data_IF_959830374763
#
_entry.id   IF_959830374763
#
_cell.length_a   1.000
_cell.length_b   1.000
_cell.length_c   1.000
_cell.angle_alpha   90.00
_cell.angle_beta   90.00
_cell.angle_gamma   90.00
#
_symmetry.space_group_name_H-M   'P 1'
#
loop_
_entity.id
_entity.type
_entity.pdbx_description
1 polymer ?
#
# COMPACT_ATOMS: atom_id res chain seq x y z
N UNK A 1 -1.29 -4.67 -29.39
CA UNK A 1 -0.63 -4.18 -28.35
C UNK A 1 -1.36 -3.21 -27.37
N UNK A 2 -1.60 -4.05 -26.67
CA UNK A 2 -2.82 -3.20 -25.25
C UNK A 2 -1.88 -2.63 -24.17
N UNK A 3 -2.31 -1.12 -24.23
CA UNK A 3 -1.87 -0.57 -22.71
C UNK A 3 -2.09 -0.95 -21.64
N UNK A 4 -1.16 -1.49 -21.50
CA UNK A 4 -1.13 -2.34 -19.92
C UNK A 4 -0.77 -1.31 -18.78
N UNK A 5 -0.43 -0.45 -18.72
CA UNK A 5 0.10 0.98 -17.83
C UNK A 5 -1.17 1.61 -17.32
N UNK A 6 -2.35 1.71 -17.55
CA UNK A 6 -3.17 2.40 -17.52
C UNK A 6 -3.87 2.04 -16.26
N UNK A 7 -4.61 0.67 -17.17
CA UNK A 7 -5.82 0.29 -15.63
C UNK A 7 -5.35 -0.48 -14.42
N UNK A 8 -3.77 -0.59 -14.78
CA UNK A 8 -2.94 -1.68 -12.87
C UNK A 8 -3.23 0.04 -12.22
N UNK A 9 -3.05 1.31 -13.15
CA UNK A 9 -3.15 2.25 -11.63
C UNK A 9 -4.16 2.43 -10.98
N UNK A 10 -5.29 1.84 -11.39
CA UNK A 10 -6.80 1.85 -11.54
C UNK A 10 -7.05 0.77 -10.13
N UNK A 11 -5.94 -0.26 -10.32
CA UNK A 11 -6.76 -1.55 -9.26
C UNK A 11 -5.95 -1.36 -8.18
N UNK A 12 -4.76 -0.37 -8.15
CA UNK A 12 -4.17 -0.12 -6.87
C UNK A 12 -4.60 0.86 -5.86
N UNK A 13 -5.61 2.05 -6.65
CA UNK A 13 -6.45 2.89 -5.51
C UNK A 13 -6.87 2.36 -4.46
N UNK A 14 -7.56 1.37 -4.61
CA UNK A 14 -8.04 0.45 -3.35
C UNK A 14 -7.27 -0.46 -2.63
N UNK A 15 -6.29 -0.74 -2.47
CA UNK A 15 -5.18 -1.41 -1.93
C UNK A 15 -5.40 -0.76 -0.22
N UNK A 16 -6.27 -1.74 0.89
CA UNK A 16 -6.30 -0.98 2.09
C UNK A 16 -5.36 -1.02 2.30
N UNK A 17 -4.19 -0.49 2.68
CA UNK A 17 -3.12 -0.40 3.69
C UNK A 17 -3.24 -0.83 5.31
N UNK A 18 -2.53 -1.40 5.69
CA UNK A 18 -2.40 -1.23 6.98
C UNK A 18 -1.40 -1.48 7.73
N UNK A 19 -1.08 -0.15 8.43
CA UNK A 19 0.02 0.16 8.90
C UNK A 19 0.07 -0.28 10.90
N UNK A 20 1.10 -1.42 10.91
CA UNK A 20 0.94 -2.19 12.37
C UNK A 20 -0.35 -2.66 12.96
N UNK A 21 -0.80 -3.21 11.98
CA UNK A 21 -2.61 -3.60 11.46
C UNK A 21 -3.50 -2.53 11.74
N UNK A 22 -2.99 -1.55 11.85
CA UNK A 22 -4.57 -0.54 11.90
C UNK A 22 -4.79 -0.01 10.48
N UNK A 23 -5.97 -0.28 9.76
CA UNK A 23 -5.99 0.47 8.55
C UNK A 23 -5.86 2.05 8.07
N UNK A 24 -4.78 2.17 7.28
CA UNK A 24 -4.90 3.72 6.56
C UNK A 24 -4.97 3.48 5.21
N UNK A 25 -6.11 4.60 5.44
CA UNK A 25 -6.17 5.02 3.31
C UNK A 25 -6.08 6.59 3.50
N UNK A 26 -4.80 6.82 4.54
CA UNK A 26 -4.64 8.67 4.07
C UNK A 26 -2.77 8.52 3.22
N UNK A 27 -3.33 8.83 2.37
CA UNK A 27 -1.92 8.75 1.38
C UNK A 27 -1.02 9.74 1.84
N UNK A 28 -0.03 9.80 3.01
CA UNK A 28 0.75 10.25 3.54
C UNK A 28 0.96 10.12 5.20
N UNK A 29 1.34 8.80 5.13
CA UNK A 29 1.77 8.59 7.02
C UNK A 29 3.24 8.77 6.35
N UNK A 30 3.95 9.46 7.30
CA UNK A 30 5.22 9.44 7.38
C UNK A 30 5.51 7.87 8.40
N UNK A 31 6.22 6.66 7.80
CA UNK A 31 6.35 5.30 8.36
C UNK A 31 7.77 5.65 9.13
N UNK A 32 7.81 4.96 10.41
CA UNK A 32 9.37 5.17 11.34
C UNK A 32 9.59 3.86 10.57
N UNK A 33 11.36 3.49 11.30
CA UNK A 33 11.67 2.16 10.73
C UNK A 33 11.33 1.71 12.45
N UNK A 34 11.29 0.29 11.76
CA UNK A 34 10.58 -0.77 12.99
C UNK A 34 8.58 -0.53 12.30
N UNK A 35 8.31 0.17 12.01
CA UNK A 35 6.63 0.18 11.67
C UNK A 35 6.92 -1.34 10.05
N UNK A 36 5.16 -2.05 10.76
CA UNK A 36 4.99 -2.94 9.32
C UNK A 36 3.66 -2.26 8.81
N UNK A 37 3.94 -2.47 7.38
CA UNK A 37 3.15 -2.18 6.48
C UNK A 37 2.54 -3.38 5.76
N UNK A 38 1.18 -3.50 5.62
CA UNK A 38 0.34 -4.82 4.66
C UNK A 38 -0.09 -3.77 3.37
N UNK A 39 -0.50 -4.56 2.43
CA UNK A 39 -0.92 -3.96 1.48
C UNK A 39 -1.11 -5.01 0.59
N UNK A 40 -2.52 -5.23 -0.08
CA UNK A 40 -3.09 -6.39 -0.84
C UNK A 40 -2.52 -7.51 -0.41
N UNK A 41 -2.57 -8.09 1.19
CA UNK A 41 -1.81 -9.53 1.54
C UNK A 41 -0.03 -9.57 1.34
N UNK A 42 0.83 -8.26 0.75
CA UNK A 42 2.11 -8.52 1.32
C UNK A 42 2.06 -7.64 2.41
N UNK A 43 2.99 -8.14 3.14
CA UNK A 43 3.59 -7.26 4.25
C UNK A 43 5.15 -6.80 4.51
N UNK A 44 5.51 -5.34 4.44
CA UNK A 44 6.73 -4.59 4.18
C UNK A 44 6.87 -4.55 5.50
N UNK A 45 8.42 -4.17 6.00
CA UNK A 45 8.82 -3.72 7.93
C UNK A 45 9.70 -2.48 7.20
N UNK A 46 9.66 -1.47 7.52
CA UNK A 46 10.26 -0.17 7.28
C UNK A 46 11.22 -0.88 7.93
N UNK A 47 13.04 -0.49 7.49
CA UNK A 47 14.24 -0.87 7.77
C UNK A 47 15.06 0.55 7.82
#
# INVERSE_FOLDING_TARGET
MVEVGSDVKLLLEDGAVTVNGEAESRRGRTLTRGDVVAVDGTELRVA
#
